data_IF_922305651741
#
_entry.id   IF_922305651741
#
_cell.length_a   1.000
_cell.length_b   1.000
_cell.length_c   1.000
_cell.angle_alpha   90.00
_cell.angle_beta   90.00
_cell.angle_gamma   90.00
#
_symmetry.space_group_name_H-M   'P 1'
#
loop_
_entity.id
_entity.type
_entity.pdbx_description
1 polymer ?
#
# COMPACT_ATOMS: atom_id res chain seq x y z
N UNK A 1 6.34 -2.07 19.82
CA UNK A 1 5.48 -2.34 18.53
C UNK A 1 4.52 -1.54 18.05
N UNK A 2 5.15 -0.73 16.94
CA UNK A 2 4.49 0.16 16.12
C UNK A 2 2.75 -0.04 16.61
N UNK A 3 1.53 0.65 17.13
CA UNK A 3 0.28 0.57 17.20
C UNK A 3 -0.27 1.02 15.84
N UNK A 4 0.04 0.60 15.00
CA UNK A 4 -0.18 0.98 13.05
C UNK A 4 -1.37 -0.24 13.08
N UNK A 5 -2.67 -0.33 12.83
CA UNK A 5 -3.01 -1.31 11.98
C UNK A 5 -2.28 -1.37 10.54
N UNK A 6 -2.04 -2.65 10.09
CA UNK A 6 -1.60 -2.84 8.90
C UNK A 6 -2.25 -2.55 7.60
N UNK A 7 -1.87 -2.35 6.92
CA UNK A 7 -2.49 -1.79 5.22
C UNK A 7 -3.18 -2.80 4.60
N UNK A 8 -4.30 -2.65 4.58
CA UNK A 8 -5.75 -3.42 3.83
C UNK A 8 -5.56 -3.07 2.87
N UNK A 9 -5.81 -1.89 1.88
CA UNK A 9 -6.30 -0.97 0.62
C UNK A 9 -5.11 -0.07 0.32
N UNK A 10 -4.98 0.75 -0.49
CA UNK A 10 -3.67 1.93 -1.47
C UNK A 10 -4.00 2.99 -0.32
N UNK A 11 -5.23 3.62 0.38
CA UNK A 11 -5.40 4.47 0.54
C UNK A 11 -4.69 4.84 2.09
N UNK A 12 -4.84 3.33 2.67
CA UNK A 12 -4.24 2.84 4.08
C UNK A 12 -2.64 3.65 4.36
N UNK A 13 -1.90 2.93 3.29
CA UNK A 13 -0.54 3.08 2.83
C UNK A 13 -0.35 5.24 2.53
N UNK A 14 -1.36 5.87 1.67
CA UNK A 14 -0.74 6.82 2.10
C UNK A 14 -0.57 8.00 3.17
N UNK A 15 -1.67 7.36 4.17
CA UNK A 15 -2.07 7.70 5.77
C UNK A 15 -0.88 7.43 6.50
N UNK A 16 0.14 6.61 6.33
CA UNK A 16 1.08 6.43 6.93
C UNK A 16 2.47 7.06 6.68
N UNK A 17 3.33 7.65 8.07
CA UNK A 17 4.18 8.64 7.68
C UNK A 17 5.57 7.96 7.04
N UNK A 18 6.53 8.55 5.74
CA UNK A 18 6.98 8.19 5.50
C UNK A 18 8.24 7.00 5.78
N UNK A 19 8.87 7.60 7.26
CA UNK A 19 9.48 7.14 7.77
C UNK A 19 9.45 5.89 8.89
N UNK A 20 7.81 5.92 8.69
CA UNK A 20 7.61 4.39 9.06
C UNK A 20 7.15 3.24 8.32
N UNK A 21 6.98 3.70 6.86
CA UNK A 21 6.92 2.36 5.59
C UNK A 21 8.09 1.42 6.26
N UNK A 22 9.53 1.59 6.19
CA UNK A 22 10.33 0.49 6.28
C UNK A 22 9.75 -0.69 7.14
N UNK A 23 9.40 0.06 8.74
CA UNK A 23 8.33 -1.20 9.49
C UNK A 23 7.05 -1.55 9.05
N UNK A 24 6.72 -1.03 8.40
CA UNK A 24 5.46 -1.77 7.66
C UNK A 24 5.76 -2.19 6.89
N UNK A 25 6.42 -2.10 5.78
CA UNK A 25 6.68 -3.29 5.02
C UNK A 25 7.02 -4.78 5.74
N UNK A 26 8.38 -4.75 6.53
CA UNK A 26 8.47 -5.67 7.24
C UNK A 26 7.87 -6.29 7.88
N UNK A 27 6.90 -6.01 8.65
CA UNK A 27 5.51 -6.37 9.40
C UNK A 27 4.62 -7.38 8.22
N UNK A 28 4.49 -6.21 7.01
CA UNK A 28 3.53 -7.04 6.14
C UNK A 28 4.30 -8.18 5.40
N UNK A 29 5.33 -8.57 4.95
CA UNK A 29 6.24 -9.68 4.99
C UNK A 29 6.29 -10.14 5.98
N UNK A 30 6.51 -10.67 7.34
CA UNK A 30 6.10 -11.34 8.10
C UNK A 30 4.73 -11.86 8.71
N UNK A 31 4.05 -11.08 8.12
CA UNK A 31 2.28 -11.69 8.17
C UNK A 31 2.29 -12.11 6.98
N UNK A 32 3.02 -12.42 6.15
CA UNK A 32 2.52 -12.76 4.53
C UNK A 32 1.59 -11.70 3.83
N UNK A 33 0.67 -10.73 4.25
CA UNK A 33 0.14 -9.60 3.85
C UNK A 33 0.13 -9.38 2.47
N UNK A 34 1.55 -8.71 2.32
CA UNK A 34 1.91 -8.48 1.03
C UNK A 34 1.20 -7.84 0.02
N UNK A 35 1.36 -9.80 -0.61
CA UNK A 35 0.44 -9.95 -1.40
C UNK A 35 -0.84 -9.89 -1.53
N UNK A 36 -1.49 -9.71 -0.52
CA UNK A 36 -2.94 -9.28 -0.78
C UNK A 36 -2.69 -8.04 -1.19
N UNK A 37 -2.32 -7.20 -0.29
CA UNK A 37 -2.77 -5.81 -0.43
C UNK A 37 -1.76 -5.01 -1.75
N UNK A 38 -0.75 -5.90 -2.35
CA UNK A 38 -0.31 -5.73 -4.08
C UNK A 38 -1.62 -6.15 -4.83
N UNK A 39 -1.99 -7.18 -4.63
CA UNK A 39 -3.72 -7.89 -5.27
C UNK A 39 -4.46 -6.57 -5.32
N UNK A 40 -4.93 -5.87 -4.02
CA UNK A 40 -5.89 -4.72 -3.96
C UNK A 40 -5.60 -3.81 -4.82
N UNK A 41 -3.95 -2.88 -4.75
CA UNK A 41 -3.62 -2.21 -5.74
C UNK A 41 -3.34 -2.38 -7.00
N UNK A 42 -3.55 -3.24 -7.53
CA UNK A 42 -3.44 -3.85 -8.80
C UNK A 42 -4.70 -3.87 -9.28
N UNK A 43 -5.62 -4.52 -8.60
CA UNK A 43 -7.45 -4.29 -9.20
C UNK A 43 -7.84 -3.05 -8.65
N UNK A 44 -7.71 -1.89 -8.16
CA UNK A 44 -7.58 -0.95 -8.07
C UNK A 44 -7.38 0.18 -9.02
N UNK A 45 -5.89 -0.31 -9.49
CA UNK A 45 -5.37 0.61 -10.93
C UNK A 45 -6.26 0.15 -12.07
N UNK A 46 -6.62 -1.47 -12.42
CA UNK A 46 -7.74 -1.66 -13.44
C UNK A 46 -8.84 -1.47 -13.42
N UNK A 47 -9.46 -0.63 -12.69
CA UNK A 47 -11.23 0.32 -12.02
C UNK A 47 -10.99 1.15 -13.16
N UNK A 48 -12.29 1.57 -13.16
CA UNK A 48 -12.89 2.39 -13.97
C UNK A 48 -12.70 3.85 -13.56
N UNK A 49 -12.94 3.70 -12.23
CA UNK A 49 -13.23 5.03 -11.26
C UNK A 49 -11.20 5.44 -11.35
N UNK A 50 -11.43 6.72 -11.93
CA UNK A 50 -10.25 7.60 -12.07
C UNK A 50 -9.68 8.06 -10.64
N UNK A 51 -10.07 8.21 -9.49
CA UNK A 51 -9.93 7.75 -8.17
C UNK A 51 -9.07 6.91 -7.52
N UNK A 52 -9.98 5.88 -7.85
CA UNK A 52 -9.06 4.96 -7.24
C UNK A 52 -7.59 4.59 -8.21
N UNK A 53 -7.58 4.59 -9.51
CA UNK A 53 -6.10 4.42 -9.96
C UNK A 53 -5.52 5.26 -9.89
N UNK A 54 -6.10 6.26 -9.45
CA UNK A 54 -4.70 7.35 -9.02
C UNK A 54 -4.26 7.62 -7.96
N UNK A 55 -5.05 6.84 -6.90
CA UNK A 55 -4.85 6.31 -5.40
C UNK A 55 -3.82 5.29 -5.25
N UNK A 56 -4.29 4.46 -6.37
CA UNK A 56 -3.27 2.96 -6.56
C UNK A 56 -1.81 3.08 -7.31
N UNK A 57 -1.83 4.10 -7.61
CA UNK A 57 -0.66 4.91 -8.49
C UNK A 57 0.42 5.65 -6.75
N UNK A 58 -0.02 6.15 -6.83
CA UNK A 58 0.51 7.39 -5.21
C UNK A 58 0.47 6.40 -4.10
N UNK A 59 0.35 5.17 -4.36
CA UNK A 59 0.50 4.02 -3.35
C UNK A 59 1.97 3.09 -3.96
N UNK A 60 1.64 2.92 -5.27
CA UNK A 60 3.07 2.11 -5.56
C UNK A 60 4.53 3.52 -5.51
N UNK A 61 4.04 4.51 -5.67
CA UNK A 61 5.03 5.61 -5.91
C UNK A 61 5.54 5.45 -4.13
N UNK A 62 4.68 5.77 -3.55
CA UNK A 62 4.78 5.72 -1.80
C UNK A 62 5.96 4.29 -1.41
N UNK A 63 5.48 3.37 -1.64
CA UNK A 63 6.41 2.23 -1.71
C UNK A 63 7.64 2.24 -2.14
N UNK A 64 7.93 2.77 -3.47
CA UNK A 64 9.17 3.13 -4.46
C UNK A 64 9.52 2.19 -5.34
N UNK A 65 8.04 1.41 -5.85
CA UNK A 65 7.86 1.23 -7.22
C UNK A 65 8.29 1.92 -8.13
N UNK A 66 8.42 1.43 -9.29
CA UNK A 66 8.93 2.13 -10.31
C UNK A 66 8.01 2.18 -11.27
N UNK A 67 7.95 3.41 -12.36
CA UNK A 67 6.33 3.67 -12.69
C UNK A 67 6.54 2.48 -13.82
#
# INVERSE_FOLDING_TARGET
>A
MSSFKLPEASHDLLEIPRQDIPAVVHDLIGRRSLSALVRTIHGELASEDPGLRRQARMALDRLGFPE
#
